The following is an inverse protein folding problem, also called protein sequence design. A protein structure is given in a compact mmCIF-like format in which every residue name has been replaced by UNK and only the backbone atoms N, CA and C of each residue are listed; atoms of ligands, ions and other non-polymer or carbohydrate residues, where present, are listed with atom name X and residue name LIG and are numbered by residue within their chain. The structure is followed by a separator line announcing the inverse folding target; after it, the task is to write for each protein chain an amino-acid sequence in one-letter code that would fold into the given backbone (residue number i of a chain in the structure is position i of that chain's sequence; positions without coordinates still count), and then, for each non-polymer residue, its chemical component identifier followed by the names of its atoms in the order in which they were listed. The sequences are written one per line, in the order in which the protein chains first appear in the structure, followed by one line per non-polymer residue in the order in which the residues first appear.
data_IF_563798648623
#
_entry.id   IF_563798648623
#
_cell.length_a   1.000
_cell.length_b   1.000
_cell.length_c   1.000
_cell.angle_alpha   90.00
_cell.angle_beta   90.00
_cell.angle_gamma   90.00
#
_symmetry.space_group_name_H-M   'P 1'
#
loop_
_entity.id
_entity.type
_entity.pdbx_description
1 polymer ?
#
# COMPACT_ATOMS: atom_id res chain seq x y z
N UNK A 1 -27.27 61.27 -4.19
CA UNK A 1 -27.17 61.78 -2.47
C UNK A 1 -26.28 60.62 -1.63
N UNK A 2 -25.20 61.37 -1.21
CA UNK A 2 -24.23 60.90 -0.74
C UNK A 2 -23.08 59.67 -1.10
N UNK A 3 -22.15 59.97 -1.44
CA UNK A 3 -20.31 60.23 -1.49
C UNK A 3 -19.83 59.65 0.00
N UNK A 4 -18.78 58.72 -0.32
CA UNK A 4 -17.28 58.79 0.22
C UNK A 4 -16.69 57.33 -0.11
N UNK A 5 -15.46 57.01 -0.96
CA UNK A 5 -14.76 57.76 -1.39
C UNK A 5 -13.16 57.83 0.14
N UNK A 6 -12.68 56.72 -0.26
CA UNK A 6 -10.94 56.81 0.02
C UNK A 6 -10.26 55.80 0.16
N UNK A 7 -9.64 55.27 -1.50
CA UNK A 7 -8.20 55.90 -1.84
C UNK A 7 -7.10 56.06 -1.08
N UNK A 8 -6.15 55.24 -1.27
CA UNK A 8 -4.68 55.10 -1.38
C UNK A 8 -4.11 56.15 -0.62
N UNK A 9 -2.50 55.49 0.81
CA UNK A 9 -1.87 56.54 1.04
C UNK A 9 -0.31 55.67 0.95
N UNK A 10 0.30 56.38 -0.36
CA UNK A 10 1.36 55.92 0.16
C UNK A 10 2.08 57.16 0.07
N UNK A 11 3.24 57.51 0.66
CA UNK A 11 4.29 59.08 1.24
C UNK A 11 4.28 59.05 2.82
N UNK A 12 5.41 59.59 3.38
CA UNK A 12 6.90 60.34 3.02
C UNK A 12 8.02 59.84 3.69
N UNK A 13 9.25 59.40 3.19
CA UNK A 13 10.22 60.58 2.96
C UNK A 13 10.58 61.38 4.13
N UNK A 14 11.74 61.17 4.11
CA UNK A 14 12.67 62.16 5.02
C UNK A 14 14.56 61.53 4.20
N UNK A 15 14.94 61.91 3.18
CA UNK A 15 15.99 63.11 2.78
C UNK A 15 16.67 63.30 4.23
N UNK A 16 18.03 62.69 3.99
CA UNK A 16 19.07 63.67 4.46
C UNK A 16 20.47 63.69 3.57
N UNK A 17 20.66 64.79 3.11
CA UNK A 17 21.70 65.38 2.15
C UNK A 17 22.98 65.40 2.62
N UNK A 18 23.87 64.67 1.54
CA UNK A 18 25.06 65.41 1.57
C UNK A 18 25.68 65.26 -0.05
N UNK A 19 25.75 66.22 -0.83
CA UNK A 19 26.90 66.82 -1.37
C UNK A 19 27.78 66.13 -2.06
N UNK A 20 27.12 66.07 -3.69
CA UNK A 20 28.66 66.65 -4.89
C UNK A 20 29.90 66.75 -5.37
N UNK A 21 30.09 65.81 -6.20
CA UNK A 21 31.20 66.49 -7.38
C UNK A 21 31.35 65.81 -8.97
N UNK A 22 31.47 65.97 -9.77
CA UNK A 22 30.97 66.07 -10.80
C UNK A 22 32.13 65.26 -12.03
N UNK A 23 31.02 64.94 -13.20
CA UNK A 23 31.46 63.21 -14.37
C UNK A 23 32.76 63.26 -14.36
N UNK A 24 33.48 62.05 -15.18
CA UNK A 24 34.11 62.02 -16.62
C UNK A 24 33.09 60.31 -17.04
N UNK A 25 33.24 60.66 -18.34
CA UNK A 25 32.92 59.15 -18.57
C UNK A 25 34.23 58.18 -19.48
N UNK A 26 34.30 57.18 -18.99
CA UNK A 26 34.89 55.92 -19.60
C UNK A 26 34.24 54.93 -20.70
N UNK A 27 34.46 54.85 -21.42
CA UNK A 27 33.87 53.71 -22.12
C UNK A 27 35.09 52.50 -21.68
N UNK A 28 34.41 51.28 -20.86
CA UNK A 28 34.55 49.70 -21.16
C UNK A 28 33.84 49.32 -22.31
N UNK A 29 34.42 48.09 -22.67
CA UNK A 29 34.17 46.91 -23.62
C UNK A 29 33.19 46.28 -23.22
N UNK A 30 31.99 45.75 -24.16
CA UNK A 30 30.83 44.49 -23.70
C UNK A 30 31.10 43.61 -23.00
N UNK A 31 30.94 44.06 -21.62
CA UNK A 31 30.49 42.54 -20.88
C UNK A 31 30.22 41.42 -21.49
N UNK A 32 31.39 40.40 -21.78
CA UNK A 32 30.58 38.86 -22.05
C UNK A 32 29.01 38.20 -20.84
N UNK A 33 28.38 38.30 -21.12
CA UNK A 33 27.11 37.77 -20.47
C UNK A 33 27.32 37.00 -19.95
N UNK A 34 27.04 36.62 -18.91
CA UNK A 34 27.76 35.85 -17.43
C UNK A 34 26.86 34.08 -18.13
N UNK A 35 27.69 33.14 -18.23
CA UNK A 35 27.52 31.86 -18.59
C UNK A 35 26.79 31.40 -17.56
N UNK A 36 25.75 30.93 -18.12
CA UNK A 36 24.28 30.43 -17.00
C UNK A 36 24.69 29.26 -16.21
N UNK A 37 24.81 29.88 -14.55
CA UNK A 37 25.40 28.63 -14.12
C UNK A 37 24.27 28.01 -13.12
N UNK A 38 23.25 27.91 -14.37
CA UNK A 38 22.05 26.88 -13.88
C UNK A 38 21.94 25.32 -14.40
N UNK A 39 23.17 24.57 -15.06
CA UNK A 39 23.71 23.47 -14.35
C UNK A 39 23.86 23.13 -13.92
N UNK A 40 22.93 22.43 -12.54
CA UNK A 40 22.84 21.45 -11.58
C UNK A 40 23.71 20.47 -12.30
N UNK A 41 25.45 20.27 -11.86
CA UNK A 41 26.26 19.42 -11.87
C UNK A 41 25.68 18.26 -11.52
N UNK A 42 25.68 17.13 -12.24
CA UNK A 42 25.49 15.39 -11.79
C UNK A 42 26.00 15.53 -10.47
N UNK A 43 24.99 15.28 -9.56
CA UNK A 43 25.60 14.84 -7.90
C UNK A 43 26.27 13.84 -7.79
N UNK A 44 27.46 13.94 -7.76
CA UNK A 44 28.02 12.43 -7.59
C UNK A 44 27.62 11.91 -6.08
N UNK A 45 27.52 10.90 -6.37
CA UNK A 45 27.41 9.87 -5.91
C UNK A 45 27.71 9.79 -4.41
N UNK A 46 26.85 10.44 -3.14
CA UNK A 46 27.33 10.57 -1.96
C UNK A 46 28.36 9.01 -1.31
N UNK A 47 29.47 9.62 -0.77
CA UNK A 47 30.61 8.30 -0.55
C UNK A 47 30.28 7.57 0.61
N UNK A 48 29.16 7.59 1.64
CA UNK A 48 27.96 6.84 1.99
C UNK A 48 26.46 6.70 1.85
N UNK A 49 26.01 5.98 1.71
CA UNK A 49 24.92 5.39 2.11
C UNK A 49 24.14 5.37 3.04
N UNK A 50 23.06 5.70 3.65
CA UNK A 50 22.33 5.98 5.06
C UNK A 50 21.43 4.71 5.09
N UNK A 51 22.05 3.62 6.04
CA UNK A 51 21.17 3.22 5.94
C UNK A 51 20.13 3.25 7.34
N UNK A 52 18.72 3.26 6.46
CA UNK A 52 17.52 3.16 7.18
C UNK A 52 17.28 1.60 7.45
N UNK A 53 17.11 1.42 9.06
CA UNK A 53 16.77 -0.04 9.38
C UNK A 53 15.29 0.73 9.33
N UNK A 54 13.95 0.45 9.27
CA UNK A 54 13.03 1.00 9.21
C UNK A 54 12.14 -0.72 10.18
N UNK A 55 11.24 -0.93 11.51
CA UNK A 55 11.05 -1.97 11.47
C UNK A 55 9.19 -2.13 11.35
N UNK A 56 8.82 -2.32 11.00
CA UNK A 56 7.48 -2.96 10.39
C UNK A 56 7.02 -3.18 11.04
N UNK A 57 5.78 -3.11 12.08
CA UNK A 57 4.57 -3.99 12.72
C UNK A 57 3.49 -4.30 12.63
N UNK A 58 3.17 -5.16 11.83
CA UNK A 58 1.92 -6.36 11.43
C UNK A 58 1.31 -7.07 12.11
N UNK A 59 -0.05 -6.33 11.87
CA UNK A 59 -0.81 -7.03 12.94
C UNK A 59 -1.48 -8.01 12.17
N UNK A 60 -1.83 -8.00 10.60
CA UNK A 60 -2.43 -8.83 9.43
C UNK A 60 -1.65 -9.61 8.84
N UNK A 61 -1.97 -10.88 8.76
CA UNK A 61 -1.31 -11.74 7.33
C UNK A 61 -1.90 -11.21 6.40
N UNK A 62 -1.33 -11.19 5.15
CA UNK A 62 -1.22 -10.98 3.78
C UNK A 62 -1.76 -12.26 2.61
N UNK A 63 -2.73 -12.18 2.45
CA UNK A 63 -2.79 -13.17 1.45
C UNK A 63 -1.75 -13.52 -0.06
N UNK A 64 -0.93 -14.15 0.36
CA UNK A 64 -0.23 -15.00 -1.38
C UNK A 64 -0.32 -15.85 -1.64
N UNK A 65 0.40 -16.17 -2.70
CA UNK A 65 -0.10 -17.74 -3.82
C UNK A 65 0.26 -18.59 -2.89
N UNK A 66 1.00 -19.02 -2.09
CA UNK A 66 1.01 -19.71 -0.68
C UNK A 66 -0.09 -19.86 0.51
N UNK A 67 -0.63 -18.81 0.71
CA UNK A 67 -1.76 -19.13 1.92
C UNK A 67 -3.32 -20.24 1.03
N UNK A 68 -2.55 -21.41 1.32
CA UNK A 68 -3.39 -22.55 0.92
C UNK A 68 -4.74 -22.08 1.31
N UNK A 69 -5.42 -23.27 1.51
CA UNK A 69 -6.93 -23.53 1.57
C UNK A 69 -7.05 -23.96 3.18
N UNK A 70 -5.89 -23.99 3.78
CA UNK A 70 -5.38 -24.70 5.12
C UNK A 70 -5.49 -23.38 5.99
N UNK A 71 -5.62 -22.13 5.31
CA UNK A 71 -5.87 -20.82 6.36
C UNK A 71 -6.99 -20.23 6.32
N UNK A 72 -7.70 -20.76 7.48
CA UNK A 72 -9.37 -20.38 7.06
C UNK A 72 -9.86 -19.95 8.86
N UNK A 73 -11.06 -19.40 8.72
CA UNK A 73 -11.95 -18.85 9.79
C UNK A 73 -12.16 -19.87 10.99
N UNK A 74 -11.55 -19.72 11.97
CA UNK A 74 -12.26 -20.83 13.05
C UNK A 74 -10.77 -21.44 13.27
N UNK A 75 -9.68 -21.56 12.44
CA UNK A 75 -8.63 -22.44 11.86
C UNK A 75 -8.07 -22.64 13.68
N UNK A 76 -7.29 -23.09 14.17
CA UNK A 76 -6.25 -23.36 15.40
C UNK A 76 -4.88 -23.79 14.76
N UNK A 77 -4.06 -22.45 15.34
CA UNK A 77 -2.40 -22.16 15.05
C UNK A 77 -1.54 -22.27 16.38
N UNK A 78 -0.10 -22.90 16.03
CA UNK A 78 0.92 -21.95 17.03
C UNK A 78 2.12 -21.29 16.28
N UNK A 79 2.01 -20.22 16.68
CA UNK A 79 3.36 -19.21 16.53
C UNK A 79 4.30 -20.06 17.35
N UNK A 80 5.38 -19.63 16.30
CA UNK A 80 6.48 -20.66 16.31
C UNK A 80 7.66 -19.10 15.84
N UNK A 81 8.67 -18.92 16.82
CA UNK A 81 9.62 -18.06 16.61
C UNK A 81 10.46 -18.95 15.78
N UNK A 82 10.87 -18.27 14.59
CA UNK A 82 12.05 -19.17 14.05
C UNK A 82 13.05 -18.52 13.65
N UNK A 83 14.67 -18.74 13.10
CA UNK A 83 15.40 -17.84 12.76
C UNK A 83 15.52 -16.99 11.58
N UNK A 84 14.12 -17.75 10.78
CA UNK A 84 13.65 -16.53 9.62
C UNK A 84 13.12 -16.00 9.87
N UNK A 85 12.20 -15.95 11.10
CA UNK A 85 10.91 -15.40 11.44
C UNK A 85 9.83 -15.64 12.24
N UNK A 86 9.02 -15.10 12.77
CA UNK A 86 7.59 -15.42 13.05
C UNK A 86 6.76 -16.23 11.99
N UNK A 87 6.60 -18.12 12.10
CA UNK A 87 5.99 -18.81 11.61
C UNK A 87 4.79 -19.51 12.02
N UNK A 88 3.47 -19.24 11.64
CA UNK A 88 2.11 -20.51 11.83
C UNK A 88 2.43 -21.80 11.51
N UNK A 89 1.94 -22.40 12.09
CA UNK A 89 2.08 -23.60 12.42
C UNK A 89 0.74 -24.37 12.71
N UNK A 90 0.19 -24.98 11.81
CA UNK A 90 -1.59 -25.65 12.30
C UNK A 90 -1.42 -26.39 13.33
N UNK A 91 -2.79 -26.11 13.95
CA UNK A 91 -3.18 -27.09 15.27
C UNK A 91 -4.27 -27.78 14.93
N UNK A 92 -4.61 -28.24 13.39
CA UNK A 92 -5.74 -28.55 13.36
C UNK A 92 -6.24 -29.76 13.68
N UNK A 93 -4.76 -30.88 13.95
CA UNK A 93 -5.05 -32.05 14.57
C UNK A 93 -5.24 -32.22 16.22
N UNK A 94 -5.65 -30.84 16.88
CA UNK A 94 -5.63 -30.82 18.00
C UNK A 94 -6.91 -29.41 18.17
N UNK A 95 -7.49 -29.06 17.24
CA UNK A 95 -8.62 -28.15 16.91
C UNK A 95 -10.24 -29.21 17.61
N UNK A 96 -10.88 -28.46 18.30
CA UNK A 96 -11.91 -28.99 18.72
C UNK A 96 -13.21 -29.31 17.74
N UNK A 97 -14.20 -30.13 17.70
CA UNK A 97 -15.14 -30.35 16.03
C UNK A 97 -16.62 -29.45 16.75
N UNK A 98 -16.22 -27.95 16.87
CA UNK A 98 -17.53 -27.27 17.50
C UNK A 98 -17.48 -26.27 16.04
N UNK A 99 -19.02 -25.94 15.92
CA UNK A 99 -19.15 -25.05 15.03
C UNK A 99 -19.37 -23.71 15.31
N UNK A 100 -18.99 -22.66 14.97
CA UNK A 100 -18.97 -21.26 15.46
C UNK A 100 -20.28 -20.23 13.87
N UNK A 101 -20.64 -19.72 15.17
CA UNK A 101 -21.87 -18.19 14.07
C UNK A 101 -20.48 -17.45 13.29
N UNK A 102 -20.36 -17.62 12.11
CA UNK A 102 -19.98 -16.75 11.19
C UNK A 102 -20.62 -15.32 11.15
N UNK A 103 -19.79 -14.38 11.14
CA UNK A 103 -20.44 -12.54 11.38
C UNK A 103 -19.93 -12.06 10.64
N UNK A 104 -21.05 -11.21 10.15
CA UNK A 104 -20.21 -9.96 9.78
C UNK A 104 -21.10 -9.06 9.90
N UNK A 105 -20.83 -7.41 9.52
CA UNK A 105 -20.88 -5.98 10.13
C UNK A 105 -21.49 -5.62 8.31
N UNK A 106 -21.28 -6.46 7.24
CA UNK A 106 -21.37 -5.67 6.03
C UNK A 106 -22.68 -5.38 5.49
N UNK A 107 -23.92 -6.48 6.16
CA UNK A 107 -24.83 -7.01 5.25
C UNK A 107 -25.79 -7.86 6.39
N UNK A 108 -26.60 -7.13 7.34
CA UNK A 108 -26.99 -7.80 8.57
C UNK A 108 -28.40 -8.47 7.76
N UNK A 109 -28.73 -8.68 6.90
CA UNK A 109 -29.64 -9.30 6.11
C UNK A 109 -29.51 -10.68 5.88
N UNK A 110 -28.27 -10.96 5.59
CA UNK A 110 -27.28 -12.35 5.29
C UNK A 110 -27.44 -13.15 6.77
N UNK A 111 -28.60 -14.07 6.78
CA UNK A 111 -28.68 -14.82 7.62
C UNK A 111 -27.30 -15.78 8.34
N UNK A 112 -27.26 -15.80 9.21
CA UNK A 112 -26.42 -16.40 10.80
C UNK A 112 -26.69 -17.49 10.58
N UNK A 113 -25.55 -18.40 10.81
CA UNK A 113 -25.23 -19.90 10.93
C UNK A 113 -24.27 -20.54 11.48
N UNK A 114 -24.49 -21.54 11.91
CA UNK A 114 -23.43 -22.33 12.44
C UNK A 114 -22.33 -23.57 11.21
N UNK A 115 -21.14 -23.30 11.10
CA UNK A 115 -20.32 -23.54 10.46
C UNK A 115 -19.24 -24.28 11.29
N UNK A 116 -18.81 -25.23 10.92
CA UNK A 116 -17.70 -26.28 10.81
C UNK A 116 -16.40 -25.20 10.28
N UNK A 117 -15.34 -24.83 11.06
CA UNK A 117 -14.21 -24.19 10.62
C UNK A 117 -13.72 -24.87 9.35
N UNK A 118 -13.83 -24.69 8.20
CA UNK A 118 -12.72 -25.10 7.14
C UNK A 118 -13.18 -23.90 5.74
N UNK A 119 -12.27 -23.52 5.18
CA UNK A 119 -11.95 -22.55 4.14
C UNK A 119 -13.07 -22.65 2.62
N UNK A 120 -13.88 -24.10 2.77
CA UNK A 120 -14.91 -24.14 2.15
C UNK A 120 -16.42 -23.15 2.76
N UNK A 121 -16.45 -23.64 4.06
CA UNK A 121 -17.22 -23.07 4.68
C UNK A 121 -17.55 -21.33 4.45
N UNK A 122 -16.57 -21.05 5.23
CA UNK A 122 -15.53 -19.30 5.04
C UNK A 122 -16.02 -18.96 3.80
N UNK A 123 -15.76 -19.42 2.53
CA UNK A 123 -16.31 -18.93 1.32
C UNK A 123 -17.57 -19.34 0.97
N UNK A 124 -18.09 -20.52 1.07
CA UNK A 124 -19.66 -20.42 1.14
C UNK A 124 -20.38 -19.27 1.37
N UNK A 125 -20.01 -19.16 2.85
CA UNK A 125 -20.65 -17.78 3.61
C UNK A 125 -20.23 -16.28 2.98
N UNK A 126 -19.51 -16.12 3.00
CA UNK A 126 -18.69 -15.05 2.15
C UNK A 126 -19.41 -15.28 0.45
N UNK A 127 -19.70 -16.09 -0.28
CA UNK A 127 -20.51 -15.74 -1.49
C UNK A 127 -22.08 -15.58 -1.18
N UNK A 128 -22.54 -15.63 0.44
CA UNK A 128 -24.17 -14.80 0.53
C UNK A 128 -24.30 -13.85 0.52
N UNK A 129 -22.98 -12.92 0.61
CA UNK A 129 -23.18 -11.07 0.42
C UNK A 129 -23.45 -10.89 -0.97
N UNK A 130 -24.36 -10.32 -1.41
CA UNK A 130 -23.74 -8.83 -2.51
C UNK A 130 -22.83 -8.29 -2.96
N UNK A 131 -22.14 -8.65 -3.92
CA UNK A 131 -21.51 -8.59 -5.13
C UNK A 131 -21.08 -6.99 -5.32
N UNK A 132 -22.75 -6.27 -5.75
CA UNK A 132 -23.11 -5.07 -5.50
C UNK A 132 -22.92 -4.06 -5.32
N UNK A 133 -23.53 -4.51 -3.66
CA UNK A 133 -23.72 -3.89 -2.24
C UNK A 133 -22.20 -3.41 -1.89
N UNK A 134 -21.06 -3.42 -2.29
CA UNK A 134 -19.54 -3.53 -2.23
C UNK A 134 -19.31 -2.45 -2.59
N UNK A 135 -18.44 -1.46 -1.36
CA UNK A 135 -17.85 -0.68 -1.99
C UNK A 135 -16.46 -0.76 -2.83
N UNK A 136 -16.63 -0.14 -4.01
CA UNK A 136 -15.55 -0.05 -4.96
C UNK A 136 -15.28 1.71 -4.86
N UNK A 137 -13.65 1.57 -4.96
CA UNK A 137 -13.32 2.80 -4.69
C UNK A 137 -11.69 2.84 -5.37
N UNK A 138 -11.09 3.51 -6.10
CA UNK A 138 -9.62 3.44 -6.33
C UNK A 138 -9.31 4.89 -6.08
N UNK A 139 -9.13 5.05 -4.88
CA UNK A 139 -8.61 6.41 -4.10
C UNK A 139 -7.20 6.07 -3.51
N UNK A 140 -6.31 6.71 -3.39
CA UNK A 140 -4.79 6.06 -3.14
C UNK A 140 -4.68 7.57 -2.11
N UNK A 141 -3.75 6.79 -0.96
CA UNK A 141 -3.04 7.93 -0.10
C UNK A 141 -1.79 8.02 -1.26
N UNK A 142 -0.71 9.04 -0.94
CA UNK A 142 0.18 9.58 -1.87
C UNK A 142 1.37 10.42 -1.42
N UNK A 143 2.26 9.48 -1.08
CA UNK A 143 3.70 10.02 -0.69
C UNK A 143 4.69 10.03 -1.49
N UNK A 144 6.29 10.10 -1.41
CA UNK A 144 7.48 9.65 -1.95
C UNK A 144 8.16 8.27 -1.30
N UNK A 145 8.78 7.94 -1.42
CA UNK A 145 10.05 7.16 -1.22
C UNK A 145 11.07 6.64 -1.92
N UNK A 146 12.19 6.15 -0.98
CA UNK A 146 13.56 6.02 -1.32
C UNK A 146 13.89 4.52 -2.03
N UNK A 147 13.03 3.73 -1.53
CA UNK A 147 13.54 2.57 -2.34
C UNK A 147 11.96 1.40 -2.04
N UNK A 148 11.79 1.00 -3.40
CA UNK A 148 10.97 -0.09 -3.28
C UNK A 148 11.26 -1.30 -2.19
N UNK A 149 12.03 -1.55 -1.56
CA UNK A 149 11.72 -2.40 -0.12
C UNK A 149 10.82 -1.64 0.70
N UNK A 150 10.24 -0.84 0.74
CA UNK A 150 9.08 -0.09 1.51
C UNK A 150 8.18 -0.84 0.88
N UNK A 151 7.46 -2.06 0.04
CA UNK A 151 6.40 -2.48 -0.45
C UNK A 151 6.32 -3.42 0.75
N UNK A 152 7.54 -4.31 1.41
CA UNK A 152 7.54 -5.02 2.42
C UNK A 152 6.62 -4.33 3.89
N UNK A 153 6.52 -3.03 4.07
CA UNK A 153 5.54 -2.66 5.26
C UNK A 153 4.00 -2.47 5.03
N UNK A 154 3.58 -2.99 3.44
CA UNK A 154 2.67 -2.66 3.18
C UNK A 154 1.90 -4.31 2.67
N UNK A 155 2.79 -5.52 2.70
CA UNK A 155 2.19 -7.00 1.98
C UNK A 155 3.00 -7.79 3.17
N UNK A 156 4.21 -7.48 3.93
CA UNK A 156 4.74 -8.45 4.64
C UNK A 156 5.50 -8.74 3.90
N UNK A 157 6.52 -9.82 4.42
CA UNK A 157 7.04 -10.56 3.62
C UNK A 157 6.75 -12.10 2.78
N UNK A 158 5.79 -11.90 1.84
CA UNK A 158 4.99 -12.27 1.53
C UNK A 158 5.57 -13.11 -0.17
N UNK A 159 5.15 -13.88 -0.93
CA UNK A 159 5.95 -14.14 -2.51
C UNK A 159 5.32 -12.83 -3.26
N UNK A 160 4.52 -12.14 -3.02
CA UNK A 160 4.38 -10.95 -3.74
C UNK A 160 5.80 -9.88 -4.05
N UNK A 161 6.11 -9.73 -2.96
CA UNK A 161 7.43 -8.79 -2.20
C UNK A 161 8.46 -9.42 -2.88
N UNK A 162 8.48 -10.50 -2.91
CA UNK A 162 10.14 -11.03 -3.33
C UNK A 162 10.01 -10.82 -4.58
N UNK A 163 8.41 -11.54 -5.27
CA UNK A 163 8.92 -10.86 -6.87
C UNK A 163 9.37 -9.43 -7.16
N UNK A 164 8.35 -8.51 -6.53
CA UNK A 164 8.05 -7.22 -6.96
C UNK A 164 9.76 -6.99 -6.83
N UNK A 165 10.41 -7.24 -5.60
CA UNK A 165 11.74 -6.75 -5.30
C UNK A 165 12.89 -7.16 -6.43
N UNK A 166 12.31 -8.50 -7.10
CA UNK A 166 13.26 -9.06 -8.07
C UNK A 166 13.14 -8.27 -9.48
N UNK A 167 11.81 -7.34 -9.52
CA UNK A 167 11.31 -6.91 -11.08
C UNK A 167 11.92 -5.37 -10.96
N UNK A 168 12.12 -4.64 -9.71
CA UNK A 168 12.94 -3.58 -9.61
C UNK A 168 13.82 -3.21 -9.21
N UNK A 169 14.86 -4.23 -8.94
CA UNK A 169 16.65 -4.84 -8.48
C UNK A 169 17.08 -4.29 -9.47
N UNK A 170 18.10 -3.37 -9.52
CA UNK A 170 19.59 -2.82 -10.47
C UNK A 170 20.59 -3.22 -9.93
N UNK A 171 21.43 -4.01 -10.43
CA UNK A 171 22.47 -4.50 -9.47
C UNK A 171 22.36 -5.03 -8.42
N UNK A 172 22.70 -4.73 -7.65
CA UNK A 172 22.15 -5.18 -5.78
C UNK A 172 21.38 -4.36 -5.06
N UNK A 173 20.82 -3.54 -5.41
CA UNK A 173 19.96 -2.45 -5.09
C UNK A 173 18.69 -2.50 -5.84
N UNK A 174 17.47 -1.91 -4.46
CA UNK A 174 16.52 -1.85 -5.04
C UNK A 174 15.52 -0.23 -4.23
N UNK A 175 16.85 0.26 -4.22
CA UNK A 175 16.92 2.09 -3.74
C UNK A 175 16.42 2.56 -5.58
N UNK A 176 15.34 3.42 -5.65
CA UNK A 176 15.46 4.30 -6.92
C UNK A 176 16.65 5.32 -7.35
N UNK A 177 16.48 4.97 -8.56
CA UNK A 177 17.63 5.50 -9.50
C UNK A 177 17.47 6.85 -10.35
N UNK A 178 15.96 7.11 -10.26
CA UNK A 178 15.62 8.66 -10.95
C UNK A 178 15.35 10.04 -9.54
N UNK A 179 15.78 11.19 -10.43
CA UNK A 179 15.10 12.20 -9.18
C UNK A 179 14.10 12.43 -8.49
N UNK A 180 12.87 11.88 -8.93
CA UNK A 180 11.69 12.02 -8.34
C UNK A 180 10.74 10.51 -8.19
N UNK A 181 10.37 10.35 -6.72
CA UNK A 181 9.36 9.19 -6.73
C UNK A 181 7.80 8.84 -5.99
N UNK A 182 7.03 8.26 -6.53
CA UNK A 182 5.89 8.40 -6.17
C UNK A 182 5.13 6.95 -5.52
N UNK A 183 4.57 7.20 -4.26
CA UNK A 183 4.54 5.58 -3.77
C UNK A 183 2.63 5.98 -3.38
N UNK A 184 2.01 5.54 -3.86
CA UNK A 184 0.53 5.60 -4.14
C UNK A 184 -0.64 4.07 -3.75
N UNK A 185 -1.24 4.29 -2.39
CA UNK A 185 -1.62 2.78 -1.88
C UNK A 185 -2.87 2.87 -1.43
N UNK A 186 -3.99 1.81 -2.13
CA UNK A 186 -5.17 2.20 -2.32
C UNK A 186 -5.67 0.34 -1.42
N UNK A 187 -6.58 0.47 -0.29
CA UNK A 187 -7.06 -0.86 0.45
C UNK A 187 -8.42 -0.32 0.67
N UNK A 188 -9.08 -1.88 0.18
CA UNK A 188 -10.74 -1.64 0.22
C UNK A 188 -10.96 -2.57 0.58
N UNK A 189 -11.58 -2.72 2.44
CA UNK A 189 -11.79 -3.66 2.75
C UNK A 189 -13.29 -3.58 2.34
N UNK A 190 -13.81 -4.86 1.82
CA UNK A 190 -15.21 -4.65 0.99
C UNK A 190 -16.18 -6.01 2.29
N UNK A 191 -15.85 -6.79 2.52
CA UNK A 191 -16.45 -8.04 3.49
C UNK A 191 -15.07 -8.42 4.26
N UNK A 192 -15.99 -8.40 5.77
CA UNK A 192 -15.01 -9.37 6.76
C UNK A 192 -16.02 -9.96 7.73
N UNK A 193 -15.75 -11.35 7.83
CA UNK A 193 -16.45 -12.08 8.24
C UNK A 193 -15.23 -12.80 9.51
N UNK A 194 -15.78 -12.77 11.02
CA UNK A 194 -15.02 -13.10 11.72
C UNK A 194 -15.90 -13.99 12.68
N UNK A 195 -15.39 -14.42 14.11
CA UNK A 195 -16.39 -15.46 14.84
C UNK A 195 -16.19 -14.54 16.33
N UNK A 196 -17.23 -14.30 16.85
CA UNK A 196 -17.20 -13.84 18.34
C UNK A 196 -16.20 -14.61 19.37
N UNK A 197 -15.37 -13.06 19.93
CA UNK A 197 -14.41 -13.87 20.66
C UNK A 197 -15.15 -14.62 22.17
N UNK A 198 -16.60 -14.73 22.50
CA UNK A 198 -16.91 -15.60 23.30
C UNK A 198 -17.16 -16.70 22.89
N UNK A 199 -18.03 -17.35 21.69
CA UNK A 199 -17.69 -18.34 21.42
C UNK A 199 -16.35 -19.59 21.12
N UNK A 200 -14.88 -18.50 21.27
CA UNK A 200 -13.74 -19.21 21.50
C UNK A 200 -13.88 -19.49 22.60
N UNK A 201 -14.44 -18.33 23.41
CA UNK A 201 -14.06 -18.86 25.38
C UNK A 201 -14.42 -19.95 25.76
N UNK A 202 -15.81 -20.25 24.84
CA UNK A 202 -16.77 -21.09 25.55
C UNK A 202 -15.99 -22.59 24.98
N UNK A 203 -15.47 -22.91 23.58
CA UNK A 203 -14.54 -23.81 23.03
C UNK A 203 -13.51 -24.20 23.78
N UNK A 204 -12.36 -22.85 24.13
CA UNK A 204 -11.23 -23.02 24.33
C UNK A 204 -10.89 -22.19 26.08
N UNK A 205 -12.02 -23.08 26.81
CA UNK A 205 -11.61 -21.95 27.99
C UNK A 205 -9.91 -22.43 28.35
N UNK A 206 -9.81 -21.57 29.59
CA UNK A 206 -8.33 -21.27 30.05
C UNK A 206 -7.69 -23.08 30.65
N UNK A 207 -8.06 -23.78 30.87
CA UNK A 207 -7.92 -25.23 31.17
C UNK A 207 -7.61 -26.03 30.28
N UNK A 208 -8.05 -25.65 28.77
CA UNK A 208 -7.92 -26.57 27.60
C UNK A 208 -6.38 -25.80 26.92
N UNK A 209 -6.27 -23.77 26.88
CA UNK A 209 -4.84 -23.34 26.01
C UNK A 209 -4.05 -23.70 27.37
N UNK A 210 -4.26 -23.84 29.11
CA UNK A 210 -2.97 -24.40 29.41
C UNK A 210 -2.61 -25.70 29.16
N UNK A 211 -3.17 -26.90 28.79
CA UNK A 211 -2.95 -28.19 27.99
C UNK A 211 -1.91 -27.81 26.84
N UNK A 212 -2.68 -26.79 26.02
CA UNK A 212 -1.77 -26.29 24.79
C UNK A 212 -0.57 -25.88 25.17
N UNK A 213 -0.41 -24.92 26.12
CA UNK A 213 0.52 -24.11 26.30
C UNK A 213 2.10 -24.97 27.37
N UNK A 214 1.14 -25.94 28.32
CA UNK A 214 2.27 -26.85 28.77
C UNK A 214 2.98 -27.64 27.63
N UNK A 215 1.79 -28.33 26.53
CA UNK A 215 2.72 -28.73 25.66
C UNK A 215 3.72 -28.02 24.42
N UNK A 216 3.80 -26.68 24.86
CA UNK A 216 4.69 -25.79 24.13
C UNK A 216 4.63 -25.44 22.85
N UNK A 217 3.38 -24.99 22.76
CA UNK A 217 2.19 -24.58 21.71
C UNK A 217 2.04 -23.14 22.35
N UNK A 218 2.27 -22.06 21.49
CA UNK A 218 2.05 -20.90 21.89
C UNK A 218 0.55 -20.56 20.76
N UNK A 219 -0.76 -20.89 20.91
CA UNK A 219 -2.30 -20.78 20.81
C UNK A 219 -2.74 -19.77 20.20
N UNK A 220 -3.29 -19.61 18.84
CA UNK A 220 -3.82 -19.13 18.28
C UNK A 220 -4.88 -18.99 17.55
N UNK A 221 -6.12 -18.27 17.12
CA UNK A 221 -7.31 -18.91 16.04
C UNK A 221 -7.23 -17.78 15.01
N UNK A 222 -7.89 -18.26 14.06
CA UNK A 222 -7.89 -17.27 12.83
C UNK A 222 -9.37 -16.47 13.17
N UNK A 223 -9.51 -15.07 13.76
CA UNK A 223 -10.42 -14.97 14.38
C UNK A 223 -11.41 -13.82 13.37
N UNK A 224 -10.96 -13.08 11.75
CA UNK A 224 -11.58 -12.77 11.28
C UNK A 224 -11.05 -13.26 9.73
N UNK A 225 -11.73 -12.88 9.00
CA UNK A 225 -11.07 -13.02 7.49
C UNK A 225 -11.44 -11.90 6.65
N UNK A 226 -10.95 -10.95 6.10
CA UNK A 226 -11.06 -9.96 5.29
C UNK A 226 -11.17 -10.32 3.64
N UNK A 227 -11.73 -9.85 3.09
CA UNK A 227 -11.42 -10.00 1.87
C UNK A 227 -12.32 -8.34 0.96
N UNK A 228 -11.12 -8.14 -0.60
CA UNK A 228 -11.38 -6.83 -0.69
C UNK A 228 -10.17 -6.47 -1.84
N UNK A 229 -10.18 -5.17 -1.94
CA UNK A 229 -8.43 -4.83 -2.96
C UNK A 229 -8.07 -4.19 -2.13
N UNK A 230 -6.36 -4.82 -2.97
CA UNK A 230 -4.79 -3.58 -2.57
C UNK A 230 -4.63 -3.30 -3.62
N UNK A 231 -3.92 -2.18 -4.11
CA UNK A 231 -3.01 -1.49 -5.15
C UNK A 231 -1.99 -0.44 -4.51
N UNK A 232 -0.88 -1.05 -5.00
CA UNK A 232 0.19 -0.29 -5.01
C UNK A 232 1.02 0.06 -6.47
N UNK A 233 1.25 1.47 -6.27
CA UNK A 233 1.46 2.43 -7.39
C UNK A 233 3.12 2.58 -6.69
N UNK A 234 4.19 2.26 -7.19
CA UNK A 234 5.54 2.40 -6.91
C UNK A 234 6.39 3.01 -8.38
N UNK A 235 6.82 4.27 -8.21
CA UNK A 235 6.98 4.28 -9.59
C UNK A 235 8.40 5.70 -9.61
N UNK A 236 9.09 5.98 -10.18
CA UNK A 236 10.12 6.94 -10.13
C UNK A 236 10.29 7.59 -11.71
N UNK A 237 10.48 8.67 -11.50
CA UNK A 237 10.43 9.53 -13.03
C UNK A 237 11.70 10.50 -13.00
N UNK A 238 12.24 10.99 -14.16
CA UNK A 238 13.18 12.09 -14.26
C UNK A 238 12.42 13.49 -14.11
N UNK A 239 10.90 13.35 -14.18
CA UNK A 239 10.46 14.71 -14.31
C UNK A 239 9.84 14.80 -12.95
N UNK A 240 8.69 15.71 -13.02
CA UNK A 240 8.14 16.41 -11.94
C UNK A 240 7.35 15.06 -10.91
N UNK A 241 6.97 15.03 -9.39
CA UNK A 241 5.99 14.11 -9.15
C UNK A 241 4.54 14.24 -9.54
N UNK A 242 4.30 15.15 -9.30
CA UNK A 242 2.83 15.75 -9.81
C UNK A 242 2.26 15.52 -11.25
N UNK A 243 3.35 15.88 -11.99
CA UNK A 243 2.98 15.41 -13.80
C UNK A 243 3.08 14.06 -14.10
N UNK A 244 3.71 12.88 -13.05
CA UNK A 244 3.65 11.73 -13.58
C UNK A 244 2.54 11.44 -12.56
N UNK A 245 1.78 11.76 -11.39
CA UNK A 245 0.86 11.18 -10.91
C UNK A 245 -0.60 11.63 -11.83
N UNK A 246 -0.26 12.74 -12.73
CA UNK A 246 -1.31 13.12 -13.39
C UNK A 246 -1.39 12.64 -14.50
N UNK A 247 -0.54 12.11 -14.82
CA UNK A 247 -0.13 11.14 -16.49
C UNK A 247 -0.84 9.64 -15.95
N UNK A 248 -0.50 9.35 -14.55
CA UNK A 248 -1.20 8.04 -14.32
C UNK A 248 -2.60 7.88 -14.10
N UNK A 249 -2.96 8.94 -13.64
CA UNK A 249 -4.36 9.63 -13.12
C UNK A 249 -5.51 9.46 -14.63
N UNK A 250 -4.91 10.21 -15.53
CA UNK A 250 -5.32 10.42 -16.82
C UNK A 250 -5.89 8.47 -17.14
N UNK A 251 -4.71 7.74 -17.36
CA UNK A 251 -4.57 7.03 -17.43
C UNK A 251 -6.10 5.92 -16.68
N UNK A 252 -5.64 5.73 -15.61
CA UNK A 252 -6.37 5.38 -14.80
C UNK A 252 -8.15 5.87 -14.59
N UNK A 253 -8.30 6.93 -15.03
CA UNK A 253 -9.74 7.33 -15.63
C UNK A 253 -9.99 7.33 -16.97
N UNK A 254 -9.39 6.24 -18.15
CA UNK A 254 -9.95 6.62 -19.60
C UNK A 254 -9.67 7.63 -20.17
N UNK A 255 -8.88 8.32 -19.58
CA UNK A 255 -8.72 9.68 -20.49
C UNK A 255 -7.60 10.09 -21.30
N UNK A 256 -7.81 10.97 -22.36
CA UNK A 256 -6.52 10.63 -23.61
C UNK A 256 -5.19 11.37 -22.98
N UNK A 257 -3.90 10.93 -22.95
CA UNK A 257 -2.71 11.82 -22.77
C UNK A 257 -2.65 12.51 -23.96
N UNK A 258 -1.84 13.76 -23.32
CA UNK A 258 -0.93 14.68 -23.95
C UNK A 258 0.18 14.45 -24.46
N UNK A 259 0.67 15.27 -24.85
CA UNK A 259 2.26 15.38 -25.16
C UNK A 259 3.37 15.09 -23.99
N UNK A 260 2.76 16.04 -22.91
CA UNK A 260 3.44 16.72 -22.04
C UNK A 260 3.41 15.18 -21.03
N UNK A 261 1.88 14.81 -20.93
CA UNK A 261 2.28 13.25 -19.84
C UNK A 261 2.78 12.43 -20.79
N UNK A 262 2.92 12.16 -21.79
CA UNK A 262 3.94 11.53 -23.08
C UNK A 262 5.00 11.20 -22.41
N UNK A 263 5.43 12.36 -22.35
CA UNK A 263 7.16 13.05 -22.14
C UNK A 263 7.33 12.31 -20.68
N UNK A 264 7.00 12.87 -19.89
CA UNK A 264 6.60 12.55 -18.31
C UNK A 264 6.97 10.49 -18.22
N UNK A 265 6.00 10.22 -18.74
CA UNK A 265 5.77 8.53 -18.74
C UNK A 265 7.31 7.88 -19.27
N UNK A 266 7.66 8.41 -20.71
CA UNK A 266 8.49 8.12 -21.42
C UNK A 266 10.28 8.36 -20.64
N UNK A 267 9.98 8.91 -19.51
CA UNK A 267 11.41 9.10 -18.65
C UNK A 267 11.03 8.73 -17.15
N UNK A 268 9.58 7.51 -16.84
CA UNK A 268 9.41 6.78 -15.72
C UNK A 268 9.53 5.41 -16.03
N UNK A 269 9.08 4.81 -14.65
CA UNK A 269 9.22 3.45 -14.33
C UNK A 269 8.58 3.58 -12.88
N UNK A 270 7.40 2.40 -13.43
CA UNK A 270 6.56 2.12 -12.69
C UNK A 270 5.52 0.75 -12.04
N UNK A 271 6.30 0.20 -11.03
CA UNK A 271 5.38 -0.79 -9.89
C UNK A 271 4.23 -0.86 -9.82
N UNK A 272 3.07 -1.92 -10.62
CA UNK A 272 1.79 -1.62 -10.27
C UNK A 272 1.26 -3.21 -9.64
N UNK A 273 1.11 -3.05 -8.66
CA UNK A 273 0.77 -4.35 -7.65
C UNK A 273 -0.82 -3.97 -7.88
N UNK A 274 -1.12 -5.14 -7.56
CA UNK A 274 -2.88 -5.04 -7.26
C UNK A 274 -3.39 -7.01 -6.76
N UNK A 275 -4.32 -6.63 -5.85
CA UNK A 275 -4.61 -8.20 -5.44
C UNK A 275 -6.37 -7.72 -5.08
N UNK A 276 -6.88 -8.28 -5.69
CA UNK A 276 -8.12 -8.49 -5.43
C UNK A 276 -8.60 -10.18 -4.98
N UNK A 277 -10.37 -10.51 -4.95
CA UNK A 277 -10.21 -11.93 -4.46
C UNK A 277 -9.55 -13.01 -5.66
N UNK A 278 -9.00 -12.62 -6.22
CA UNK A 278 -8.47 -13.79 -7.45
C UNK A 278 -7.36 -14.88 -6.68
N UNK A 279 -6.89 -16.00 -6.60
CA UNK A 279 -5.67 -16.15 -6.16
C UNK A 279 -3.92 -15.94 -6.70
N UNK A 280 -4.32 -14.85 -7.96
CA UNK A 280 -2.85 -14.71 -8.01
C UNK A 280 -2.80 -12.98 -7.71
N UNK A 281 -2.41 -12.00 -7.71
CA UNK A 281 -1.88 -10.76 -7.39
C UNK A 281 -1.90 -10.39 -9.28
N UNK A 282 -1.63 -9.21 -9.51
CA UNK A 282 -1.49 -8.35 -10.71
C UNK A 282 -0.11 -7.75 -10.38
N UNK A 283 1.22 -8.12 -11.00
CA UNK A 283 2.76 -7.25 -10.93
C UNK A 283 2.72 -7.34 -11.77
N UNK A 284 3.44 -5.78 -12.18
CA UNK A 284 4.62 -5.66 -13.40
C UNK A 284 5.12 -4.62 -12.92
N UNK A 285 6.11 -4.35 -13.66
CA UNK A 285 6.82 -2.97 -13.60
C UNK A 285 7.76 -2.79 -15.08
N UNK A 286 6.22 -1.79 -15.83
CA UNK A 286 6.82 -1.37 -17.34
C UNK A 286 7.51 0.04 -16.88
N UNK A 287 8.36 0.17 -17.80
CA UNK A 287 8.83 1.72 -18.33
C UNK A 287 8.65 2.20 -19.85
N UNK A 288 8.40 3.68 -19.33
CA UNK A 288 8.13 4.78 -21.02
C UNK A 288 6.43 4.43 -20.46
N UNK A 289 6.36 5.41 -22.17
CA UNK A 289 5.04 5.85 -21.91
C UNK A 289 3.88 4.69 -22.58
N UNK A 290 4.20 3.91 -23.45
CA UNK A 290 3.71 2.43 -24.00
C UNK A 290 3.71 1.59 -23.10
N UNK A 291 4.43 0.91 -22.47
CA UNK A 291 4.44 0.26 -21.44
C UNK A 291 3.72 0.58 -20.49
N UNK A 292 3.79 1.29 -19.44
CA UNK A 292 3.18 2.18 -18.73
C UNK A 292 1.65 1.90 -18.62
N UNK A 293 1.11 2.89 -20.43
CA UNK A 293 -0.37 2.82 -20.19
C UNK A 293 -0.96 1.38 -20.86
N UNK A 294 0.07 0.40 -21.25
CA UNK A 294 -0.59 -0.72 -21.40
C UNK A 294 -0.92 -1.81 -19.93
N UNK A 295 -0.04 -1.64 -19.53
CA UNK A 295 0.29 -2.19 -18.00
C UNK A 295 -1.03 -1.62 -17.10
N UNK A 296 -1.03 -0.56 -16.89
CA UNK A 296 -2.39 0.20 -15.98
C UNK A 296 -3.75 -0.06 -17.00
N UNK A 297 -4.10 -0.56 -17.75
CA UNK A 297 -5.33 -0.56 -18.49
C UNK A 297 -5.05 -2.33 -18.40
N UNK A 298 -4.08 -2.87 -18.62
CA UNK A 298 -4.42 -4.16 -18.37
C UNK A 298 -4.67 -4.76 -17.09
N UNK A 299 -4.27 -3.70 -16.05
CA UNK A 299 -4.56 -3.49 -14.24
C UNK A 299 -6.06 -3.68 -14.58
N UNK A 300 -6.46 -2.39 -15.07
CA UNK A 300 -8.18 -1.95 -14.19
C UNK A 300 -8.75 -3.16 -15.16
N UNK A 301 -8.51 -3.97 -16.42
CA UNK A 301 -9.39 -4.81 -16.91
C UNK A 301 -9.48 -6.17 -15.09
N UNK A 302 -8.32 -6.51 -15.19
CA UNK A 302 -7.76 -7.33 -13.96
C UNK A 302 -8.82 -6.72 -12.15
N UNK A 303 -8.93 -5.39 -12.77
CA UNK A 303 -9.53 -4.95 -11.15
C UNK A 303 -11.06 -5.80 -11.40
N UNK A 304 -11.71 -5.40 -12.68
CA UNK A 304 -12.80 -5.48 -12.71
C UNK A 304 -13.61 -6.71 -13.03
N UNK A 305 -12.22 -7.45 -13.24
CA UNK A 305 -12.96 -9.24 -13.12
C UNK A 305 -12.69 -10.07 -11.54
N UNK A 306 -11.60 -9.35 -10.79
CA UNK A 306 -11.57 -9.82 -9.51
C UNK A 306 -12.18 -8.50 -8.69
N UNK A 307 -12.31 -7.44 -7.93
CA UNK A 307 -12.43 -6.64 -7.20
C UNK A 307 -14.06 -7.21 -6.37
N UNK A 308 -14.93 -7.68 -6.77
CA UNK A 308 -16.11 -8.28 -6.31
C UNK A 308 -16.35 -9.88 -6.09
N UNK A 309 -14.79 -10.32 -6.29
CA UNK A 309 -14.92 -11.65 -5.63
C UNK A 309 -13.92 -12.20 -4.18
N UNK A 310 -14.84 -13.09 -3.93
CA UNK A 310 -14.19 -13.54 -2.60
C UNK A 310 -14.22 -14.93 -2.40
N UNK A 311 -13.28 -15.36 -3.41
CA UNK A 311 -12.53 -16.98 -3.15
C UNK A 311 -11.49 -16.86 -2.58
N UNK A 312 -10.52 -16.12 -2.55
CA UNK A 312 -9.42 -15.57 -1.47
C UNK A 312 -9.53 -14.21 -0.97
N UNK A 313 -9.62 -14.55 0.14
CA UNK A 313 -9.28 -13.59 1.47
C UNK A 313 -7.93 -12.56 0.93
N UNK A 314 -8.08 -11.39 1.71
CA UNK A 314 -6.80 -10.23 1.52
C UNK A 314 -6.08 -10.22 2.54
N UNK A 315 -6.49 -10.13 4.24
CA UNK A 315 -6.10 -10.48 5.14
C UNK A 315 -6.70 -10.96 6.24
N UNK A 316 -5.88 -11.78 6.87
CA UNK A 316 -6.71 -12.54 7.98
C UNK A 316 -5.73 -11.96 9.49
N UNK A 317 -6.96 -12.50 10.42
CA UNK A 317 -6.10 -11.72 11.89
C UNK A 317 -6.38 -12.94 12.86
N UNK A 318 -5.21 -13.05 13.56
CA UNK A 318 -5.01 -13.95 14.56
C UNK A 318 -5.20 -13.56 15.99
N UNK A 319 -6.14 -14.11 16.86
CA UNK A 319 -6.50 -13.90 18.26
C UNK A 319 -6.01 -14.73 18.96
N UNK A 320 -4.58 -14.62 19.41
CA UNK A 320 -4.06 -15.18 20.85
C UNK A 320 -5.49 -15.99 21.80
N UNK A 321 -5.06 -17.37 22.49
CA UNK A 321 -6.32 -17.98 22.78
C UNK A 321 -5.96 -17.97 24.59
N UNK A 322 -4.75 -17.00 25.14
CA UNK A 322 -3.99 -16.97 26.09
C UNK A 322 -4.88 -15.93 26.73
N UNK A 323 -4.90 -14.56 25.78
CA UNK A 323 -5.31 -13.53 26.17
C UNK A 323 -5.84 -12.67 25.16
N UNK A 324 -6.89 -13.13 23.93
CA UNK A 324 -7.35 -12.51 23.64
C UNK A 324 -6.60 -11.34 22.78
N UNK A 325 -5.51 -11.15 23.08
CA UNK A 325 -4.70 -10.23 22.19
C UNK A 325 -4.80 -10.43 20.56
N UNK A 326 -4.80 -9.35 20.14
CA UNK A 326 -4.22 -9.90 18.15
C UNK A 326 -2.91 -9.98 18.44
N UNK A 327 -2.49 -11.21 17.16
CA UNK A 327 -1.06 -11.44 16.67
C UNK A 327 -0.70 -9.76 16.41
N UNK A 328 0.40 -9.68 16.97
CA UNK A 328 1.41 -8.50 16.21
C UNK A 328 2.68 -9.22 15.68
N UNK A 329 3.79 -8.79 14.50
CA UNK A 329 5.14 -9.02 14.00
C UNK A 329 5.50 -8.61 13.30
#
# INVERSE_FOLDING_TARGET
MHTRNFLLLLSALIWLSCTKDPIEPNVEPPEVAPSDTTKNEPTVPPDKYEIRKVQFQMSELFSDDNIDEKVFLGGLWSLKDTLEGPRLESLEAKAKKVKFHFLSYNDFSVDMGFFEPSYKNGLAYANKFEKSKQASSMNFTSSSFGDYAEIQGFLGNSKDVKKALSLVKHADSTTISKQNSTLRIGKVNKLTIYIDHTEYFDAYPESEVAVLTQAGYSPYVLASVTYGTHMILMGETDSTRAGFNTAIDKILENKTLDDVDTKVLDCSNLLIYYRGGGKNSFLQYPTGAKAIGIALRDMLLYVSQTENIFNYPLTYDFMSLKDYSTLRY
#
